data_IF_000129305549
#
_entry.id   IF_000129305549
#
_cell.length_a   1.000
_cell.length_b   1.000
_cell.length_c   1.000
_cell.angle_alpha   90.00
_cell.angle_beta   90.00
_cell.angle_gamma   90.00
#
_symmetry.space_group_name_H-M   'P 1'
#
loop_
_entity.id
_entity.type
_entity.pdbx_description
1 polymer ?
#
# COMPACT_ATOMS: atom_id res chain seq x y z
N UNK A 1 -11.04 21.47 2.95
CA UNK A 1 -11.26 20.81 2.07
C UNK A 1 -11.74 19.50 2.10
N UNK A 2 -13.09 19.12 2.01
CA UNK A 2 -13.01 18.04 1.80
C UNK A 2 -12.59 17.13 0.70
N UNK A 3 -12.88 17.91 -0.53
CA UNK A 3 -12.13 17.28 -1.64
C UNK A 3 -10.97 16.80 -1.55
N UNK A 4 -10.18 17.48 -0.92
CA UNK A 4 -8.54 17.02 -0.77
C UNK A 4 -8.23 15.83 0.02
N UNK A 5 -9.31 15.63 1.12
CA UNK A 5 -9.30 14.28 1.78
C UNK A 5 -8.92 12.70 0.95
N UNK A 6 -10.26 13.11 -0.13
CA UNK A 6 -10.54 11.72 -0.73
C UNK A 6 -9.37 11.85 -2.40
N UNK A 7 -9.97 12.63 -2.74
CA UNK A 7 -9.10 12.85 -4.12
C UNK A 7 -8.03 13.35 -4.57
N UNK A 8 -7.01 13.78 -3.35
CA UNK A 8 -5.53 13.96 -3.87
C UNK A 8 -4.64 13.40 -2.95
N UNK A 9 -5.29 12.16 -2.80
CA UNK A 9 -4.18 11.53 -1.80
C UNK A 9 -4.28 9.56 -2.19
N UNK A 10 -3.86 9.63 -3.46
CA UNK A 10 -3.32 8.42 -4.11
C UNK A 10 -1.72 8.38 -3.90
N UNK A 11 -1.72 7.26 -4.21
CA UNK A 11 -0.31 6.86 -4.06
C UNK A 11 -0.09 5.22 -5.12
N UNK A 12 0.85 5.44 -5.04
CA UNK A 12 1.40 4.31 -6.15
C UNK A 12 3.16 3.63 -5.21
N UNK A 13 2.68 2.44 -5.35
CA UNK A 13 4.13 2.33 -4.49
C UNK A 13 4.33 0.45 -4.84
N UNK A 14 5.42 0.19 -4.54
CA UNK A 14 6.16 -1.38 -4.76
C UNK A 14 6.02 -2.32 -3.52
N UNK A 15 4.92 -3.32 -3.64
CA UNK A 15 5.56 -4.34 -2.31
C UNK A 15 6.68 -4.71 -2.26
N UNK A 16 7.24 -5.24 -0.58
CA UNK A 16 8.37 -5.08 -0.04
C UNK A 16 8.00 -6.10 0.71
N UNK A 17 7.49 -6.27 1.53
CA UNK A 17 7.12 -7.49 2.60
C UNK A 17 5.51 -7.59 2.35
N UNK A 18 5.20 -9.29 2.38
CA UNK A 18 3.93 -9.48 2.46
C UNK A 18 3.11 -9.79 3.70
N UNK A 19 4.74 -10.84 4.63
CA UNK A 19 4.30 -11.43 5.42
C UNK A 19 3.73 -10.74 6.78
N UNK A 20 2.26 -10.47 6.83
CA UNK A 20 1.66 -9.83 7.85
C UNK A 20 1.77 -10.84 9.16
N UNK A 21 2.54 -10.16 10.30
CA UNK A 21 2.42 -10.75 11.37
C UNK A 21 1.49 -10.95 12.20
N UNK A 22 0.29 -9.80 11.68
CA UNK A 22 -1.21 -10.11 12.39
C UNK A 22 -2.32 -10.75 11.90
N UNK A 23 -1.73 -11.79 10.32
CA UNK A 23 -2.59 -12.01 9.75
C UNK A 23 -3.22 -11.76 9.23
N UNK A 24 -3.52 -10.39 8.74
CA UNK A 24 -4.44 -9.32 8.14
C UNK A 24 -4.20 -9.33 6.32
N UNK A 25 -3.44 -9.73 6.00
CA UNK A 25 -3.34 -9.85 4.41
C UNK A 25 -2.60 -8.55 4.14
N UNK A 26 -1.83 -7.31 5.15
CA UNK A 26 -1.76 -6.60 4.61
C UNK A 26 0.06 -6.71 4.07
N UNK A 27 0.66 -5.70 3.49
CA UNK A 27 1.67 -5.52 3.04
C UNK A 27 2.26 -4.20 3.64
N UNK A 28 3.92 -4.40 3.26
CA UNK A 28 5.17 -3.39 3.28
C UNK A 28 4.92 -2.92 1.95
N UNK A 29 4.39 -1.68 1.78
CA UNK A 29 4.72 -0.80 0.49
C UNK A 29 5.52 0.36 0.40
N UNK A 30 6.62 0.45 -0.49
CA UNK A 30 7.55 1.52 -0.54
C UNK A 30 6.76 2.49 -1.47
N UNK A 31 5.91 3.92 -1.06
CA UNK A 31 4.92 4.24 -1.61
C UNK A 31 6.40 5.61 -2.27
N UNK A 32 5.82 5.72 -3.92
CA UNK A 32 6.73 6.54 -4.86
C UNK A 32 6.36 7.66 -4.42
N UNK A 33 7.58 8.50 -4.01
CA UNK A 33 7.51 10.04 -3.99
C UNK A 33 7.25 10.55 -2.59
N UNK A 34 6.92 9.29 -1.59
CA UNK A 34 6.75 9.29 -0.09
C UNK A 34 7.65 9.32 0.48
N UNK A 35 7.94 7.78 0.61
CA UNK A 35 9.17 6.95 1.13
C UNK A 35 10.43 7.39 0.16
N UNK A 36 11.35 6.96 0.79
CA UNK A 36 12.46 7.05 0.52
C UNK A 36 13.18 5.82 -0.33
N UNK A 37 13.77 5.95 -1.21
CA UNK A 37 14.33 5.00 -1.99
C UNK A 37 14.93 4.15 -1.50
N UNK A 38 16.22 4.53 -0.68
CA UNK A 38 17.44 4.18 -0.05
C UNK A 38 16.87 3.52 0.71
N UNK A 39 17.38 2.34 0.62
CA UNK A 39 16.65 0.98 2.13
C UNK A 39 17.71 1.07 2.87
N UNK A 40 19.01 2.30 2.89
CA UNK A 40 19.31 2.26 3.83
C UNK A 40 19.19 2.89 4.75
N UNK A 41 18.47 3.97 4.63
CA UNK A 41 17.53 5.57 4.94
C UNK A 41 16.73 4.97 5.63
N UNK A 42 15.58 4.10 4.93
CA UNK A 42 14.47 4.12 5.18
C UNK A 42 14.23 2.17 5.33
N UNK A 43 14.34 1.29 5.82
CA UNK A 43 14.57 0.09 5.62
C UNK A 43 13.08 -0.35 5.26
N UNK A 44 13.24 -1.58 4.93
CA UNK A 44 11.30 -1.94 4.46
C UNK A 44 10.95 -2.62 5.82
N UNK A 45 11.47 -2.66 7.06
CA UNK A 45 10.87 -3.11 8.07
C UNK A 45 9.97 -1.54 8.54
N UNK A 46 10.70 -0.87 8.33
CA UNK A 46 10.06 0.43 8.49
C UNK A 46 8.95 1.25 8.08
N UNK A 47 8.86 0.36 6.82
CA UNK A 47 7.90 1.05 6.26
C UNK A 47 6.05 0.80 6.69
N UNK A 48 5.20 1.49 6.43
CA UNK A 48 3.73 1.40 6.93
C UNK A 48 3.60 0.19 6.35
N UNK A 49 2.11 -0.53 7.30
CA UNK A 49 1.42 -1.58 6.83
C UNK A 49 -0.13 -1.13 5.89
N UNK A 50 0.13 -1.46 4.79
CA UNK A 50 -1.02 -1.19 3.74
C UNK A 50 -2.05 -1.93 3.84
N UNK A 51 -3.22 -1.69 3.98
CA UNK A 51 -4.21 -2.43 4.47
C UNK A 51 -4.62 -3.05 2.89
N UNK A 52 -5.25 -4.17 2.97
CA UNK A 52 -5.54 -4.83 1.59
C UNK A 52 -7.51 -4.16 1.48
N UNK A 53 -8.02 -3.85 0.47
CA UNK A 53 -9.42 -4.13 -0.09
C UNK A 53 -9.79 -4.96 -0.80
N UNK A 54 -10.66 -5.43 -0.63
CA UNK A 54 -11.69 -6.80 -1.01
C UNK A 54 -13.04 -6.27 -1.51
N UNK A 55 -13.21 -6.81 -2.62
CA UNK A 55 -15.09 -6.42 -3.31
C UNK A 55 -16.22 -6.45 -2.20
N UNK A 56 -16.78 -5.53 -2.35
CA UNK A 56 -17.88 -5.55 -1.49
C UNK A 56 -18.58 -7.04 -1.38
N UNK A 57 -18.36 -7.75 -2.49
CA UNK A 57 -19.29 -9.08 -2.38
C UNK A 57 -18.34 -10.24 -1.71
N UNK A 58 -17.43 -10.16 -0.93
CA UNK A 58 -16.53 -11.32 -0.67
C UNK A 58 -15.64 -10.33 0.50
N UNK A 59 -16.06 -11.26 1.48
CA UNK A 59 -15.69 -11.11 2.84
C UNK A 59 -14.24 -12.06 3.26
N UNK A 60 -14.02 -13.04 2.28
CA UNK A 60 -12.92 -13.89 2.38
C UNK A 60 -11.44 -13.06 1.81
N UNK A 61 -10.40 -13.54 2.42
CA UNK A 61 -9.60 -12.91 2.06
C UNK A 61 -9.01 -13.58 0.64
N UNK A 62 -8.38 -12.65 -0.26
CA UNK A 62 -7.89 -12.85 -1.46
C UNK A 62 -6.45 -13.01 -1.34
N UNK A 63 -5.78 -13.71 -2.39
CA UNK A 63 -4.48 -13.92 -2.85
C UNK A 63 -3.67 -12.19 -2.60
N UNK A 64 -2.36 -12.21 -1.87
CA UNK A 64 -1.79 -10.98 -1.27
C UNK A 64 -1.54 -11.07 -3.01
N UNK A 65 -0.44 -9.49 -3.20
CA UNK A 65 0.40 -9.17 -4.40
C UNK A 65 1.77 -9.92 -4.00
N UNK A 66 2.16 -10.20 -4.55
CA UNK A 66 3.97 -10.37 -4.65
C UNK A 66 4.59 -9.59 -4.67
N UNK A 67 6.14 -9.91 -3.72
CA UNK A 67 6.94 -8.84 -3.29
C UNK A 67 7.15 -8.33 -5.16
N UNK A 68 7.74 -6.77 -5.31
CA UNK A 68 7.98 -6.63 -6.76
C UNK A 68 6.76 -6.05 -7.65
N UNK A 69 5.83 -6.23 -6.65
CA UNK A 69 4.40 -5.73 -7.66
C UNK A 69 3.99 -4.53 -6.94
N UNK A 70 3.74 -3.85 -8.28
CA UNK A 70 3.36 -2.38 -8.10
C UNK A 70 1.59 -2.17 -7.83
N UNK A 71 1.44 -1.30 -6.78
CA UNK A 71 0.47 -1.52 -6.51
C UNK A 71 0.07 0.70 -6.08
N UNK A 72 -1.37 0.40 -6.49
CA UNK A 72 -2.31 2.03 -6.43
C UNK A 72 -3.25 1.68 -5.39
N UNK A 73 -2.97 2.91 -4.24
CA UNK A 73 -4.15 3.25 -3.08
C UNK A 73 -4.02 4.23 -2.81
N UNK A 74 -5.06 4.52 -1.72
CA UNK A 74 -5.30 5.88 -1.30
C UNK A 74 -4.98 5.85 0.62
N UNK A 75 -4.83 6.98 1.09
CA UNK A 75 -4.53 7.02 2.39
C UNK A 75 -6.11 7.18 3.22
N UNK A 76 -6.55 6.69 4.25
CA UNK A 76 -7.62 6.45 5.06
C UNK A 76 -7.53 8.04 5.81
N UNK A 77 -6.38 8.41 5.84
CA UNK A 77 -6.51 9.48 7.09
C UNK A 77 -6.19 10.59 5.67
N UNK A 78 -6.11 10.24 4.85
CA UNK A 78 -6.19 11.92 3.50
C UNK A 78 -4.32 12.07 4.07
N UNK A 79 -4.13 13.68 4.62
CA UNK A 79 -3.36 14.35 4.44
C UNK A 79 -2.30 14.11 5.27
N UNK A 80 -2.92 13.19 6.59
CA UNK A 80 -1.72 12.80 7.33
C UNK A 80 -0.66 11.40 6.30
N UNK A 81 -1.19 10.54 5.59
CA UNK A 81 -0.49 9.84 4.90
C UNK A 81 -0.04 8.34 6.07
N UNK A 82 -0.76 8.40 7.08
CA UNK A 82 -0.27 6.96 8.31
C UNK A 82 -0.86 5.86 7.68
N UNK A 83 -2.00 6.02 7.33
CA UNK A 83 -2.90 4.88 6.83
C UNK A 83 -3.36 4.34 5.54
N UNK A 84 -2.12 3.62 4.87
CA UNK A 84 -2.38 3.69 3.39
C UNK A 84 -3.31 2.36 2.77
N UNK A 85 -3.98 1.97 1.93
CA UNK A 85 -4.59 1.30 1.73
C UNK A 85 -4.57 0.83 0.03
N UNK A 86 -4.43 -0.41 -0.06
CA UNK A 86 -4.09 -1.29 -1.57
C UNK A 86 -5.49 -1.67 -1.83
N UNK A 87 -5.38 -0.58 -3.16
CA UNK A 87 -6.31 -0.55 -4.08
C UNK A 87 -6.38 -1.99 -5.06
N UNK A 88 -5.51 -2.08 -5.51
CA UNK A 88 -5.14 -2.79 -6.70
C UNK A 88 -3.79 -3.42 -6.98
N UNK A 89 -3.61 -4.02 -8.15
CA UNK A 89 -2.00 -4.36 -8.66
C UNK A 89 -2.33 -3.45 -10.24
N UNK A 90 -1.38 -3.04 -10.61
CA UNK A 90 -0.80 -2.61 -12.27
C UNK A 90 0.05 -4.00 -12.59
N UNK A 91 -0.45 -4.35 -13.01
CA UNK A 91 -0.02 -5.76 -13.40
C UNK A 91 0.92 -4.90 -15.23
N UNK A 92 1.98 -5.87 -15.39
CA UNK A 92 2.62 -5.53 -16.21
C UNK A 92 3.58 -4.49 -16.23
N UNK A 93 3.96 -3.76 -14.59
CA UNK A 93 4.83 -2.81 -14.46
C UNK A 93 5.67 -4.05 -13.04
N UNK A 94 7.21 -4.01 -13.32
CA UNK A 94 7.68 -4.87 -12.71
C UNK A 94 9.34 -3.92 -12.10
N UNK A 95 9.13 -4.34 -10.65
CA UNK A 95 10.34 -3.44 -9.93
C UNK A 95 11.91 -3.88 -10.41
#
# INVERSE_FOLDING_TARGET
>A
MGSKAFGSIWWVGIVENRIDPLGLGRCQVRILGLHNDNKMLLPTESLPWALPMYPINSSTTFGSPLIGDWIVGFFLDGENSQQPVMMGVLPGIKA
#
